data_IF_831805340156
#
_entry.id   IF_831805340156
#
_cell.length_a   1.000
_cell.length_b   1.000
_cell.length_c   1.000
_cell.angle_alpha   90.00
_cell.angle_beta   90.00
_cell.angle_gamma   90.00
#
_symmetry.space_group_name_H-M   'P 1'
#
loop_
_entity.id
_entity.type
_entity.pdbx_description
1 polymer ?
#
# COMPACT_ATOMS: atom_id res chain seq x y z
N UNK A 1 -16.99 -4.70 -6.15
CA UNK A 1 -16.86 -3.83 -7.21
C UNK A 1 -15.16 -4.26 -7.49
N UNK A 2 -14.87 -4.86 -8.17
CA UNK A 2 -13.36 -5.27 -8.59
C UNK A 2 -12.46 -3.74 -9.01
N UNK A 3 -11.45 -3.46 -7.73
CA UNK A 3 -11.16 -2.25 -8.88
C UNK A 3 -10.07 -2.19 -9.29
N UNK A 4 -8.94 -3.53 -10.15
CA UNK A 4 -8.47 -3.77 -10.86
C UNK A 4 -8.98 -3.38 -11.96
N UNK A 5 -10.18 -4.62 -12.04
CA UNK A 5 -10.55 -4.51 -13.21
C UNK A 5 -11.89 -3.59 -14.09
N UNK A 6 -12.16 -2.61 -12.78
CA UNK A 6 -12.56 -1.23 -13.51
C UNK A 6 -11.87 -0.26 -14.12
N UNK A 7 -10.27 -0.44 -13.47
CA UNK A 7 -9.09 0.60 -13.93
C UNK A 7 -8.76 -0.20 -14.96
N UNK A 8 -8.82 -1.76 -15.19
CA UNK A 8 -7.92 -1.62 -16.55
C UNK A 8 -8.73 -1.70 -17.41
N UNK A 9 -10.14 -1.88 -17.48
CA UNK A 9 -10.93 -1.35 -18.41
C UNK A 9 -11.63 -0.37 -18.87
N UNK A 10 -10.28 0.66 -18.14
CA UNK A 10 -10.49 2.21 -18.82
C UNK A 10 -9.00 2.63 -19.38
N UNK A 11 -8.24 1.55 -19.63
CA UNK A 11 -7.01 1.71 -20.10
C UNK A 11 -6.88 0.36 -21.09
N UNK A 12 -6.03 1.44 -22.66
CA UNK A 12 -6.25 0.37 -23.79
C UNK A 12 -5.14 -0.57 -23.72
N UNK A 13 -4.44 -0.09 -22.71
CA UNK A 13 -2.87 -0.99 -22.32
C UNK A 13 -3.33 -2.10 -22.13
N UNK A 14 -4.70 -2.36 -21.06
CA UNK A 14 -5.02 -3.45 -20.84
C UNK A 14 -5.77 -4.27 -21.37
N UNK A 15 -6.14 -3.70 -22.55
CA UNK A 15 -7.17 -4.68 -23.29
C UNK A 15 -6.49 -6.11 -24.11
N UNK A 16 -7.19 -7.54 -24.01
CA UNK A 16 -6.80 -8.02 -24.37
C UNK A 16 -6.39 -8.62 -25.50
N UNK A 17 -5.92 -7.87 -27.07
CA UNK A 17 -5.91 -7.53 -28.03
C UNK A 17 -4.97 -5.93 -27.96
N UNK A 18 -3.93 -5.93 -26.73
CA UNK A 18 -3.06 -4.88 -26.69
C UNK A 18 -1.94 -5.48 -27.40
N UNK A 19 -1.33 -4.64 -28.25
CA UNK A 19 0.00 -4.81 -28.82
C UNK A 19 1.21 -5.32 -28.37
N UNK A 20 1.10 -4.38 -27.19
CA UNK A 20 1.95 -4.84 -25.97
C UNK A 20 1.32 -5.24 -24.63
N UNK A 21 1.53 -6.24 -24.28
CA UNK A 21 1.30 -6.78 -22.65
C UNK A 21 1.82 -6.58 -21.75
N UNK A 22 0.70 -5.67 -20.62
CA UNK A 22 1.67 -5.08 -19.78
C UNK A 22 0.79 -6.08 -18.65
N UNK A 23 2.13 -6.51 -17.48
CA UNK A 23 1.70 -7.24 -15.94
C UNK A 23 0.99 -6.37 -15.38
N UNK A 24 -0.18 -7.05 -14.62
CA UNK A 24 -1.14 -6.28 -13.39
C UNK A 24 -0.24 -6.59 -12.26
N UNK A 25 0.94 -7.02 -11.95
CA UNK A 25 1.40 -6.88 -10.26
C UNK A 25 0.33 -8.09 -9.58
N UNK A 26 0.14 -7.69 -8.39
CA UNK A 26 -0.43 -8.51 -7.34
C UNK A 26 -1.80 -8.28 -7.28
N UNK A 27 -2.57 -7.53 -8.44
CA UNK A 27 -3.52 -6.93 -8.32
C UNK A 27 -5.12 -8.47 -8.67
N UNK A 28 -5.81 -8.03 -7.66
CA UNK A 28 -6.45 -9.60 -7.63
C UNK A 28 -8.02 -8.86 -9.11
N UNK A 29 -8.51 -10.17 -10.06
CA UNK A 29 -8.90 -10.04 -10.67
C UNK A 29 -9.96 -10.93 -10.86
N UNK A 30 -11.59 -10.94 -10.85
CA UNK A 30 -12.48 -11.82 -11.06
C UNK A 30 -12.08 -12.94 -11.24
N UNK A 31 -11.40 -13.16 -12.90
CA UNK A 31 -11.62 -14.41 -13.10
C UNK A 31 -10.34 -15.28 -12.71
N UNK A 32 -9.71 -14.99 -11.76
CA UNK A 32 -8.61 -15.57 -11.12
C UNK A 32 -9.58 -16.99 -10.27
N UNK A 33 -11.04 -16.91 -9.60
CA UNK A 33 -11.79 -17.29 -8.80
C UNK A 33 -12.49 -18.33 -10.23
N UNK A 34 -12.49 -17.73 -11.40
CA UNK A 34 -12.71 -18.75 -12.60
C UNK A 34 -11.98 -19.63 -12.96
N UNK A 35 -10.53 -19.31 -13.09
CA UNK A 35 -9.56 -19.95 -13.88
C UNK A 35 -8.15 -21.00 -12.57
N UNK A 36 -8.28 -20.57 -11.73
CA UNK A 36 -7.94 -21.28 -10.74
C UNK A 36 -8.99 -22.52 -9.45
N UNK A 37 -8.40 -23.56 -9.95
CA UNK A 37 -9.44 -24.92 -9.22
C UNK A 37 -8.86 -24.51 -8.02
N UNK A 38 -8.33 -24.06 -7.36
CA UNK A 38 -7.93 -23.66 -5.88
C UNK A 38 -8.46 -22.25 -5.11
N UNK A 39 -8.92 -21.23 -5.86
CA UNK A 39 -9.44 -20.29 -5.41
C UNK A 39 -10.56 -20.71 -5.84
N UNK A 40 -11.59 -21.30 -6.75
CA UNK A 40 -12.94 -21.59 -7.12
C UNK A 40 -13.82 -21.35 -5.73
N UNK A 41 -13.29 -22.42 -5.21
CA UNK A 41 -14.32 -22.27 -3.84
C UNK A 41 -14.88 -21.03 -3.04
N UNK A 42 -13.82 -20.27 -3.71
CA UNK A 42 -14.11 -18.88 -2.70
C UNK A 42 -14.70 -17.57 -3.38
N UNK A 43 -15.01 -18.20 -4.74
CA UNK A 43 -15.37 -16.99 -5.76
C UNK A 43 -16.63 -16.63 -4.74
N UNK A 44 -17.81 -17.00 -4.37
CA UNK A 44 -18.57 -16.57 -3.92
C UNK A 44 -18.80 -15.59 -2.56
N UNK A 45 -17.63 -15.99 -1.98
CA UNK A 45 -17.18 -15.47 -0.73
C UNK A 45 -16.42 -13.97 -1.07
N UNK A 46 -15.53 -13.96 -2.15
CA UNK A 46 -14.91 -13.26 -2.98
C UNK A 46 -15.85 -12.06 -3.62
N UNK A 47 -16.91 -12.34 -4.34
CA UNK A 47 -17.39 -11.28 -4.74
C UNK A 47 -18.56 -10.58 -3.74
N UNK A 48 -18.91 -11.12 -2.63
CA UNK A 48 -19.69 -10.75 -1.91
C UNK A 48 -19.02 -9.45 -0.99
N UNK A 49 -17.40 -9.71 -0.70
CA UNK A 49 -16.36 -8.73 -0.26
C UNK A 49 -16.19 -7.60 -1.37
N UNK A 50 -16.18 -8.20 -2.74
CA UNK A 50 -15.84 -6.92 -3.74
C UNK A 50 -17.26 -5.68 -3.45
N UNK A 51 -18.59 -6.97 -3.33
CA UNK A 51 -19.51 -5.72 -3.68
C UNK A 51 -19.31 -5.00 -2.59
N UNK A 52 -19.41 -5.53 -0.99
CA UNK A 52 -19.53 -4.77 0.02
C UNK A 52 -18.86 -3.57 0.12
N UNK A 53 -19.67 -2.33 0.86
CA UNK A 53 -19.29 -0.81 0.76
C UNK A 53 -19.86 -0.67 2.11
N UNK A 54 -20.81 -1.19 3.02
CA UNK A 54 -20.13 -0.77 4.13
C UNK A 54 -19.25 -1.11 5.55
N UNK A 55 -18.01 -0.85 5.25
CA UNK A 55 -16.99 -1.43 5.91
C UNK A 55 -16.97 -0.37 6.78
N UNK A 56 -16.62 -0.55 8.41
CA UNK A 56 -16.51 -0.07 9.47
C UNK A 56 -15.07 0.88 9.30
N UNK A 57 -14.67 1.90 9.98
CA UNK A 57 -13.97 2.31 10.14
C UNK A 57 -12.58 1.12 11.02
N UNK A 58 -11.68 1.37 10.12
CA UNK A 58 -10.36 0.09 10.32
C UNK A 58 -9.28 1.10 11.61
N UNK A 59 -9.58 2.31 11.95
CA UNK A 59 -8.83 3.32 13.10
C UNK A 59 -9.46 4.47 13.49
N UNK A 60 -9.21 4.77 15.01
CA UNK A 60 -9.68 5.61 15.44
C UNK A 60 -8.62 6.96 14.96
N UNK A 61 -8.97 7.93 13.85
CA UNK A 61 -7.94 8.92 13.94
C UNK A 61 -8.00 9.70 14.67
N UNK A 62 -8.63 10.27 15.77
CA UNK A 62 -8.63 11.22 16.70
C UNK A 62 -7.49 10.42 17.63
N UNK A 63 -7.91 9.23 18.40
CA UNK A 63 -6.90 8.45 19.08
C UNK A 63 -5.18 8.41 18.33
N UNK A 64 -5.22 8.56 17.12
CA UNK A 64 -4.07 8.26 16.21
C UNK A 64 -3.59 9.70 16.24
N UNK A 65 -4.37 10.50 16.24
CA UNK A 65 -3.69 11.87 16.33
C UNK A 65 -3.01 12.53 17.73
N UNK A 66 -3.55 12.00 18.66
CA UNK A 66 -3.09 12.10 20.18
C UNK A 66 -2.19 11.33 20.07
N UNK A 67 -1.62 10.95 19.51
CA UNK A 67 -0.39 9.88 19.84
C UNK A 67 0.76 10.48 19.96
N UNK A 68 1.61 10.10 21.32
CA UNK A 68 2.59 11.14 21.64
C UNK A 68 3.93 10.00 21.84
N UNK A 69 3.87 9.02 21.71
CA UNK A 69 5.04 8.12 21.12
C UNK A 69 6.25 7.81 20.03
N UNK A 70 7.08 8.50 20.07
CA UNK A 70 7.38 8.52 19.03
C UNK A 70 7.16 7.65 17.64
N UNK A 71 7.23 8.01 16.41
CA UNK A 71 7.09 7.40 15.48
C UNK A 71 7.85 7.84 14.35
N UNK A 72 9.20 6.81 13.51
CA UNK A 72 9.63 7.42 12.78
C UNK A 72 9.84 6.05 11.80
N UNK A 73 9.07 6.51 10.15
CA UNK A 73 8.76 5.96 9.10
C UNK A 73 9.59 6.18 8.01
N UNK A 74 10.03 5.22 7.50
CA UNK A 74 10.49 5.50 5.81
C UNK A 74 9.42 5.43 4.67
N UNK A 75 9.45 6.41 3.81
CA UNK A 75 8.45 6.40 2.73
C UNK A 75 9.17 6.54 1.26
N UNK A 76 9.04 5.69 0.33
CA UNK A 76 9.82 5.87 -0.92
C UNK A 76 8.72 5.92 -1.80
N UNK A 77 9.39 7.01 -2.88
CA UNK A 77 8.64 7.76 -3.73
C UNK A 77 8.37 7.09 -5.03
N UNK A 78 9.12 5.70 -5.32
CA UNK A 78 8.78 5.31 -6.37
C UNK A 78 8.36 3.75 -6.21
N UNK A 79 7.79 3.68 -5.01
CA UNK A 79 7.14 2.79 -4.51
C UNK A 79 5.52 2.36 -5.39
N UNK A 80 5.92 1.40 -5.89
CA UNK A 80 4.21 0.86 -7.09
C UNK A 80 2.99 0.19 -6.17
N UNK A 81 3.38 -0.01 -5.18
CA UNK A 81 2.88 -1.08 -4.42
C UNK A 81 1.75 0.15 -3.16
N UNK A 82 2.57 1.04 -2.77
CA UNK A 82 2.76 1.80 -1.65
C UNK A 82 2.47 3.14 -1.92
N UNK A 83 1.47 3.53 -2.20
CA UNK A 83 1.32 5.53 -2.69
C UNK A 83 1.57 6.03 -1.47
N UNK A 84 2.82 6.94 -2.17
CA UNK A 84 3.56 8.20 -1.51
C UNK A 84 2.26 9.17 -0.72
N UNK A 85 1.66 9.27 -1.66
CA UNK A 85 0.88 10.51 -0.96
C UNK A 85 -0.22 9.97 -0.17
N UNK A 86 -1.21 8.26 -0.09
CA UNK A 86 -1.38 7.93 1.05
C UNK A 86 -0.28 7.72 2.24
N UNK A 87 0.99 7.33 2.17
CA UNK A 87 1.52 7.12 3.35
C UNK A 87 1.73 8.58 3.96
N UNK A 88 2.12 10.03 2.89
CA UNK A 88 2.26 10.57 3.64
C UNK A 88 0.95 11.44 4.33
N UNK A 89 -0.29 11.26 3.87
CA UNK A 89 -1.78 11.46 4.69
C UNK A 89 -1.74 10.68 6.06
N UNK A 90 -1.36 9.48 5.75
CA UNK A 90 -1.36 8.23 7.27
C UNK A 90 -0.42 9.12 8.43
N UNK A 91 0.68 9.76 7.74
CA UNK A 91 1.87 10.01 8.87
C UNK A 91 1.32 11.49 9.29
N UNK A 92 0.30 12.72 8.33
CA UNK A 92 -0.25 13.07 8.99
C UNK A 92 -1.13 13.27 10.02
N UNK A 93 -1.68 12.03 10.29
CA UNK A 93 -2.97 11.39 11.00
C UNK A 93 -2.21 10.93 12.11
N UNK A 94 -1.37 10.69 12.27
CA UNK A 94 -0.43 9.68 13.53
C UNK A 94 0.44 11.19 14.16
N UNK A 95 0.26 11.81 15.43
CA UNK A 95 0.59 12.35 16.17
C UNK A 95 2.18 12.30 16.22
N UNK A 96 3.03 12.85 16.29
CA UNK A 96 4.62 12.68 16.40
C UNK A 96 4.62 11.84 15.73
N UNK A 97 4.48 11.76 14.50
CA UNK A 97 5.14 10.73 13.30
C UNK A 97 6.15 11.54 12.14
N UNK A 98 7.53 11.34 12.36
CA UNK A 98 8.42 12.00 11.18
C UNK A 98 8.82 10.59 10.12
N UNK A 99 9.19 11.35 8.98
CA UNK A 99 8.96 10.67 7.87
C UNK A 99 10.55 11.15 7.29
N UNK A 100 10.99 9.80 6.89
CA UNK A 100 12.08 9.90 6.16
C UNK A 100 11.67 9.71 4.36
N UNK A 101 12.33 10.15 3.52
CA UNK A 101 11.26 10.14 2.47
C UNK A 101 13.16 9.53 1.73
N UNK A 102 12.72 8.02 0.82
CA UNK A 102 13.63 7.87 -0.53
C UNK A 102 12.90 7.98 -1.80
N UNK A 103 14.12 8.80 -2.59
CA UNK A 103 14.13 8.49 -3.86
C UNK A 103 14.26 7.14 -5.00
N UNK A 104 15.26 6.76 -4.06
CA UNK A 104 15.89 5.19 -4.66
C UNK A 104 15.29 3.98 -4.18
N UNK A 105 15.04 3.83 -2.74
CA UNK A 105 14.34 2.91 -2.54
C UNK A 105 12.97 2.72 -3.42
N UNK A 106 12.52 1.04 -3.42
CA UNK A 106 11.40 0.68 -4.00
C UNK A 106 10.49 -0.11 -2.81
N UNK A 107 9.67 -0.67 -3.07
CA UNK A 107 8.57 -1.38 -2.20
C UNK A 107 9.17 -2.22 -1.39
N UNK A 108 10.46 -3.25 -1.56
CA UNK A 108 11.56 -3.91 -1.11
C UNK A 108 12.90 -3.23 -0.58
N UNK A 109 12.92 -1.97 -0.29
CA UNK A 109 13.83 -1.14 0.43
C UNK A 109 13.86 -1.58 1.39
N UNK A 110 13.61 -2.12 2.71
CA UNK A 110 14.31 -2.56 3.84
C UNK A 110 14.44 -3.78 3.45
N UNK A 111 13.93 -4.69 2.46
CA UNK A 111 14.62 -6.16 2.55
C UNK A 111 16.32 -6.02 1.52
N UNK A 112 16.26 -5.25 0.36
CA UNK A 112 17.27 -4.60 -0.40
C UNK A 112 18.36 -3.58 0.37
N UNK A 113 18.16 -2.88 1.47
CA UNK A 113 19.17 -1.90 1.86
C UNK A 113 18.94 -2.13 3.33
N UNK A 114 18.81 -2.58 4.28
CA UNK A 114 18.36 -2.81 5.47
C UNK A 114 19.17 -2.19 6.42
N UNK A 115 20.38 -1.57 6.40
CA UNK A 115 21.84 -1.25 6.92
C UNK A 115 21.22 0.35 6.73
N UNK A 116 21.42 0.98 5.85
CA UNK A 116 20.83 2.14 5.62
C UNK A 116 20.11 2.63 5.70
N UNK A 117 18.48 2.03 6.00
CA UNK A 117 17.36 2.46 5.94
C UNK A 117 17.06 2.32 7.64
N UNK A 118 17.25 1.24 8.15
CA UNK A 118 17.67 1.14 9.65
C UNK A 118 18.13 2.33 10.42
N UNK A 119 19.62 2.41 9.56
CA UNK A 119 20.34 3.33 10.18
C UNK A 119 19.67 4.84 10.38
N UNK A 120 19.44 4.88 8.83
CA UNK A 120 18.19 6.47 9.34
C UNK A 120 17.18 7.13 10.38
N UNK A 121 16.38 5.79 10.22
CA UNK A 121 15.37 5.42 10.93
C UNK A 121 15.87 5.92 12.97
N UNK A 122 17.11 5.01 13.02
CA UNK A 122 17.56 5.29 14.25
C UNK A 122 18.04 6.29 14.58
N UNK A 123 18.91 7.17 13.58
CA UNK A 123 19.44 8.57 14.00
C UNK A 123 18.09 9.23 14.20
N UNK A 124 16.84 9.29 13.57
CA UNK A 124 15.53 10.39 13.43
C UNK A 124 15.22 9.92 14.73
N UNK A 125 15.20 8.19 15.27
CA UNK A 125 14.42 8.61 17.03
C UNK A 125 15.37 9.04 17.48
N UNK A 126 16.74 8.91 17.86
CA UNK A 126 17.41 9.59 19.07
C UNK A 126 17.53 11.03 18.64
N UNK A 127 16.96 11.72 17.25
CA UNK A 127 17.17 13.56 17.40
C UNK A 127 15.48 13.53 17.75
N UNK A 128 14.54 12.99 17.94
CA UNK A 128 13.51 13.44 18.55
C UNK A 128 12.90 13.02 19.65
N UNK A 129 14.62 12.00 20.45
CA UNK A 129 14.13 12.32 21.91
C UNK A 129 15.07 12.91 22.65
N UNK A 130 15.91 13.62 21.47
CA UNK A 130 16.92 14.93 22.27
C UNK A 130 16.06 15.76 22.66
N UNK A 131 14.89 16.28 21.96
CA UNK A 131 14.13 17.49 22.08
C UNK A 131 13.14 17.75 23.19
#
# INVERSE_FOLDING_TARGET
NWAAARVAAKRPEFAPDAETLFFTGEHIFPWYYEEDPALRPLAEVAQLLAEKKDWGRLYDHEQLHRNEVPVVAAAYTPDIYVDYENSMETARWVGNTHVWTSKTHHHDGFGSDPLTILGHLKNMLAEVHNQ
#
